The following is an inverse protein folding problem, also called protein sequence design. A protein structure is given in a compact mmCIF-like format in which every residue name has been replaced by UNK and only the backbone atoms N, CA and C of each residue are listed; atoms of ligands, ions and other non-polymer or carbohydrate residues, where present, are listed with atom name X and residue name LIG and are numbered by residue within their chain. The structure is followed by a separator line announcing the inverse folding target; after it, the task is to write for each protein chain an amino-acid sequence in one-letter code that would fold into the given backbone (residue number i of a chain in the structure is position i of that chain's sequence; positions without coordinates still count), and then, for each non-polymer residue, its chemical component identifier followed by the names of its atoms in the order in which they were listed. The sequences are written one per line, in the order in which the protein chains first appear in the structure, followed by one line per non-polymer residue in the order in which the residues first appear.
data_IF_794259915369
#
_entry.id   IF_794259915369
#
_cell.length_a   1.000
_cell.length_b   1.000
_cell.length_c   1.000
_cell.angle_alpha   90.00
_cell.angle_beta   90.00
_cell.angle_gamma   90.00
#
_symmetry.space_group_name_H-M   'P 1'
#
loop_
_entity.id
_entity.type
_entity.pdbx_description
1 polymer ?
#
# COMPACT_ATOMS: atom_id res chain seq x y z
N UNK A 1 10.38 -22.39 -2.54
CA UNK A 1 9.51 -22.22 -2.94
C UNK A 1 8.21 -21.73 -1.85
N UNK A 2 7.79 -20.83 -2.20
CA UNK A 2 6.54 -20.61 -0.94
C UNK A 2 5.30 -20.70 -2.34
N UNK A 3 4.41 -21.10 -1.39
CA UNK A 3 2.62 -21.13 -1.92
C UNK A 3 2.19 -19.97 -0.94
N UNK A 4 1.26 -18.98 -1.81
CA UNK A 4 0.14 -18.07 -1.03
C UNK A 4 -1.36 -18.24 -1.29
N UNK A 5 -1.45 -19.28 -0.26
CA UNK A 5 -2.86 -19.85 -0.21
C UNK A 5 -4.17 -18.90 1.00
N UNK A 6 -4.94 -18.76 -0.43
CA UNK A 6 -5.80 -18.41 0.53
C UNK A 6 -7.45 -17.47 0.41
N UNK A 7 -7.43 -17.49 -1.67
CA UNK A 7 -8.57 -18.08 -2.71
C UNK A 7 -9.41 -19.09 -2.38
N UNK A 8 -10.09 -18.82 -2.00
CA UNK A 8 -10.92 -20.07 -2.09
C UNK A 8 -11.96 -20.44 -3.33
N UNK A 9 -11.75 -19.52 -4.21
CA UNK A 9 -12.11 -20.17 -6.09
C UNK A 9 -10.62 -19.60 -6.61
N UNK A 10 -10.73 -20.21 -7.97
CA UNK A 10 -9.77 -19.92 -8.76
C UNK A 10 -9.19 -18.61 -8.96
N UNK A 11 -7.50 -18.61 -9.04
CA UNK A 11 -7.16 -17.13 -9.72
C UNK A 11 -7.68 -16.86 -10.97
N UNK A 12 -7.86 -15.73 -11.34
CA UNK A 12 -8.70 -15.37 -12.53
C UNK A 12 -7.38 -14.43 -12.94
N UNK A 13 -6.92 -13.49 -12.63
CA UNK A 13 -6.03 -12.27 -12.92
C UNK A 13 -4.77 -12.32 -11.54
N UNK A 14 -3.50 -11.79 -12.13
CA UNK A 14 -2.96 -11.23 -11.31
C UNK A 14 -1.90 -10.09 -12.04
N UNK A 15 -1.68 -9.24 -11.03
CA UNK A 15 -0.89 -7.92 -11.47
C UNK A 15 0.14 -7.63 -10.94
N UNK A 16 1.15 -7.10 -10.70
CA UNK A 16 2.49 -6.54 -9.94
C UNK A 16 2.53 -4.93 -10.28
N UNK A 17 2.66 -4.45 -8.98
CA UNK A 17 3.22 -2.88 -9.13
C UNK A 17 4.34 -2.56 -10.04
N UNK A 18 4.41 -1.91 -10.82
CA UNK A 18 5.49 -1.51 -11.54
C UNK A 18 6.87 -0.36 -10.91
N UNK A 19 6.65 0.42 -9.62
CA UNK A 19 6.85 1.40 -9.14
C UNK A 19 8.46 0.85 -8.42
N UNK A 20 8.74 -0.07 -8.62
CA UNK A 20 10.55 -0.64 -8.06
C UNK A 20 10.39 -0.65 -7.17
N UNK A 21 9.82 0.19 -5.70
CA UNK A 21 10.32 -0.01 -4.13
C UNK A 21 9.19 -0.84 -3.29
N UNK A 22 7.90 -1.35 -4.07
CA UNK A 22 7.46 -2.50 -3.65
C UNK A 22 6.36 -3.02 -4.46
N UNK A 23 7.35 -4.35 -4.75
CA UNK A 23 6.54 -5.76 -6.01
C UNK A 23 5.48 -5.97 -5.16
N UNK A 24 4.34 -5.35 -4.64
CA UNK A 24 3.63 -6.12 -4.49
C UNK A 24 2.50 -6.61 -5.64
N UNK A 25 2.40 -7.98 -5.42
CA UNK A 25 1.31 -8.66 -6.18
C UNK A 25 0.14 -8.42 -5.87
N UNK A 26 -0.90 -8.26 -6.67
CA UNK A 26 -2.22 -8.53 -6.32
C UNK A 26 -2.98 -9.26 -7.15
N UNK A 27 -3.79 -10.46 -6.52
CA UNK A 27 -4.82 -11.52 -7.31
C UNK A 27 -6.14 -11.23 -6.78
N UNK A 28 -6.94 -11.45 -7.81
CA UNK A 28 -8.36 -11.32 -7.99
C UNK A 28 -8.55 -12.97 -8.16
N UNK A 29 -9.93 -12.99 -8.01
CA UNK A 29 -10.41 -14.72 -8.04
C UNK A 29 -11.75 -14.29 -8.20
N UNK A 30 -12.31 -15.52 -8.29
CA UNK A 30 -13.91 -15.89 -8.48
C UNK A 30 -14.37 -16.33 -7.15
N UNK A 31 -13.91 -16.05 -6.38
CA UNK A 31 -14.61 -15.66 -4.51
C UNK A 31 -14.76 -13.92 -4.17
N UNK A 32 -14.72 -13.24 -5.34
CA UNK A 32 -15.05 -12.05 -5.51
C UNK A 32 -14.05 -11.19 -4.46
N UNK A 33 -12.95 -11.69 -4.24
CA UNK A 33 -11.44 -10.69 -3.64
C UNK A 33 -10.45 -10.59 -4.39
N UNK A 34 -9.87 -9.35 -3.78
CA UNK A 34 -9.22 -9.19 -4.07
C UNK A 34 -7.89 -9.48 -3.01
N UNK A 35 -6.63 -10.18 -3.00
CA UNK A 35 -5.67 -10.19 -2.27
C UNK A 35 -4.69 -9.44 -2.57
N UNK A 36 -3.78 -9.08 -1.58
CA UNK A 36 -2.68 -8.19 -1.66
C UNK A 36 -1.23 -8.81 -1.06
N UNK A 37 -0.28 -9.38 -1.54
CA UNK A 37 0.79 -10.03 -1.72
C UNK A 37 2.56 -9.19 -1.27
N UNK A 38 2.83 -8.80 -0.30
CA UNK A 38 3.96 -8.45 -0.16
C UNK A 38 5.23 -9.38 -0.47
N UNK A 39 5.46 -9.64 -1.54
CA UNK A 39 6.50 -10.63 -1.67
C UNK A 39 7.85 -10.39 -1.95
N UNK A 40 8.35 -9.53 -2.13
CA UNK A 40 9.09 -8.31 -1.70
C UNK A 40 9.39 -7.39 -0.67
N UNK A 41 10.09 -8.39 0.71
CA UNK A 41 10.05 -6.89 1.15
C UNK A 41 10.22 -5.40 0.96
N UNK A 42 9.95 -5.02 2.16
CA UNK A 42 9.72 -3.12 1.96
C UNK A 42 10.92 -2.82 1.93
N UNK A 43 11.56 -2.16 0.78
CA UNK A 43 13.48 -1.66 1.02
C UNK A 43 13.20 -0.55 2.28
N UNK A 44 13.93 -0.19 2.98
CA UNK A 44 14.28 0.75 3.57
C UNK A 44 14.02 1.62 3.74
N UNK A 45 13.97 2.05 2.41
CA UNK A 45 13.86 3.43 1.38
C UNK A 45 12.32 4.23 1.90
N UNK A 46 11.87 3.31 2.07
CA UNK A 46 9.69 3.51 2.24
C UNK A 46 9.60 4.08 3.40
N UNK A 47 9.86 3.91 4.22
CA UNK A 47 9.50 4.76 5.66
C UNK A 47 9.49 5.88 6.23
N UNK A 48 9.65 6.51 5.15
CA UNK A 48 9.05 8.32 5.46
C UNK A 48 7.74 8.01 5.80
N UNK A 49 7.40 7.99 7.16
CA UNK A 49 5.93 8.45 7.65
C UNK A 49 5.51 10.00 7.17
N UNK A 50 4.74 9.56 5.69
CA UNK A 50 3.87 11.03 5.11
C UNK A 50 3.18 11.54 6.47
N UNK A 51 3.68 12.29 7.36
CA UNK A 51 3.33 12.98 8.25
C UNK A 51 2.33 13.93 7.32
N UNK A 52 1.01 14.26 7.29
CA UNK A 52 0.31 14.94 7.26
C UNK A 52 0.56 16.07 8.19
N UNK A 53 0.76 16.81 7.93
CA UNK A 53 0.90 18.21 8.72
C UNK A 53 -1.04 18.80 8.72
N UNK A 54 -0.88 18.61 10.07
CA UNK A 54 -2.16 18.59 10.33
C UNK A 54 -2.37 19.77 10.24
N UNK A 55 -3.27 20.16 9.49
CA UNK A 55 -3.56 21.91 9.28
C UNK A 55 -4.11 22.83 9.96
N UNK A 56 -2.89 23.39 11.02
CA UNK A 56 -3.58 23.73 12.28
C UNK A 56 -4.43 24.87 11.41
N UNK A 57 -5.48 25.46 12.06
CA UNK A 57 -6.79 26.44 11.57
C UNK A 57 -6.48 27.55 11.17
N UNK A 58 -5.77 28.35 12.59
CA UNK A 58 -5.52 30.06 12.28
C UNK A 58 -3.67 29.82 12.88
N UNK A 59 -2.90 29.73 11.97
CA UNK A 59 -1.37 30.51 12.34
C UNK A 59 -1.06 31.73 11.80
N UNK A 60 -2.43 32.62 11.08
CA UNK A 60 -1.59 33.78 10.85
C UNK A 60 -2.74 35.03 11.67
N UNK A 61 -3.04 34.58 12.97
CA UNK A 61 -3.21 35.72 14.10
C UNK A 61 -1.61 36.52 14.62
N UNK A 62 -1.45 37.06 13.13
CA UNK A 62 -0.13 38.39 13.90
C UNK A 62 -0.77 39.00 15.40
N UNK A 63 -0.08 38.54 16.04
CA UNK A 63 -0.01 39.64 17.33
C UNK A 63 0.40 40.46 17.59
N UNK A 64 -0.59 41.72 16.95
CA UNK A 64 -0.05 43.02 17.01
C UNK A 64 0.32 43.74 18.33
N UNK A 65 0.95 43.50 18.84
CA UNK A 65 1.81 44.60 20.27
C UNK A 65 1.39 46.00 19.64
#
# INVERSE_FOLDING_TARGET
MAELSGHTSRVLSMTQSADGCTCTVVSAAGDETLRFWNVFGVPETVRKPVTKPAREPFSHVARLR
#
